data_IF_733554969637
#
_entry.id   IF_733554969637
#
_cell.length_a   1.000
_cell.length_b   1.000
_cell.length_c   1.000
_cell.angle_alpha   90.00
_cell.angle_beta   90.00
_cell.angle_gamma   90.00
#
_symmetry.space_group_name_H-M   'P 1'
#
loop_
_entity.id
_entity.type
_entity.pdbx_description
1 polymer ?
#
# COMPACT_ATOMS: atom_id res chain seq x y z
N UNK A 1 47.16 43.51 -7.20
CA UNK A 1 46.81 42.21 -7.00
C UNK A 1 45.56 42.01 -6.35
N UNK A 2 44.79 41.18 -6.69
CA UNK A 2 43.36 41.43 -5.68
C UNK A 2 42.83 39.84 -6.60
N UNK A 3 42.50 38.78 -5.27
CA UNK A 3 42.31 37.33 -5.70
C UNK A 3 41.25 37.21 -5.44
N UNK A 4 40.35 36.59 -5.70
CA UNK A 4 39.07 35.80 -5.87
C UNK A 4 39.27 35.29 -5.42
N UNK A 5 38.67 34.28 -4.06
CA UNK A 5 38.61 33.17 -3.57
C UNK A 5 36.97 32.97 -3.87
N UNK A 6 37.46 31.90 -4.57
CA UNK A 6 36.07 31.62 -4.75
C UNK A 6 35.95 30.01 -3.60
N UNK A 7 34.61 30.17 -2.96
CA UNK A 7 34.37 29.38 -1.79
C UNK A 7 33.71 28.04 -2.75
N UNK A 8 33.72 27.11 -3.11
CA UNK A 8 32.65 26.27 -3.78
C UNK A 8 31.98 25.31 -2.36
N UNK A 9 31.17 25.64 -1.97
CA UNK A 9 30.29 24.84 -1.19
C UNK A 9 29.43 23.88 -1.60
N UNK A 10 29.96 22.53 -1.47
CA UNK A 10 29.27 21.22 -1.36
C UNK A 10 28.44 21.00 -0.48
N UNK A 11 27.27 21.00 -1.06
CA UNK A 11 25.30 20.14 -0.75
C UNK A 11 25.84 19.27 -0.33
N UNK A 12 26.26 18.59 0.78
CA UNK A 12 25.87 17.21 1.03
C UNK A 12 24.30 17.02 1.35
N UNK A 13 24.18 16.27 0.34
CA UNK A 13 22.55 15.90 -0.22
C UNK A 13 22.72 14.50 0.51
N UNK A 14 22.10 14.46 1.92
CA UNK A 14 21.90 13.04 2.62
C UNK A 14 20.44 12.12 1.92
N UNK A 15 21.20 10.68 2.01
CA UNK A 15 20.49 10.07 1.55
C UNK A 15 19.08 9.96 2.19
N UNK A 16 17.93 9.95 1.89
CA UNK A 16 16.69 9.54 2.22
C UNK A 16 16.89 7.48 2.58
N UNK A 17 17.26 7.41 4.33
CA UNK A 17 17.01 5.98 4.43
C UNK A 17 15.40 5.77 4.24
N UNK A 18 15.16 4.72 4.14
CA UNK A 18 13.72 4.32 4.58
C UNK A 18 13.80 4.24 5.81
N UNK A 19 12.88 4.54 6.86
CA UNK A 19 12.36 4.36 7.99
C UNK A 19 12.09 2.92 7.99
N UNK A 20 12.33 1.92 9.10
CA UNK A 20 12.07 0.93 8.82
C UNK A 20 10.44 0.77 9.54
N UNK A 21 9.40 0.09 9.21
CA UNK A 21 7.86 0.49 9.48
C UNK A 21 7.82 0.25 10.57
N UNK A 22 6.82 0.89 11.67
CA UNK A 22 6.51 0.88 12.62
C UNK A 22 6.39 -0.55 13.02
N UNK A 23 6.30 -1.10 14.49
CA UNK A 23 5.36 -2.21 15.10
C UNK A 23 3.84 -1.65 14.82
N UNK A 24 3.50 -0.67 14.58
CA UNK A 24 1.66 -1.18 14.22
C UNK A 24 1.61 -0.93 12.93
N UNK A 25 2.18 -0.22 11.78
CA UNK A 25 2.68 -0.52 10.19
C UNK A 25 2.74 -2.35 10.25
N UNK A 26 3.36 -2.95 10.56
CA UNK A 26 3.67 -4.12 10.63
C UNK A 26 2.40 -4.98 10.73
N UNK A 27 1.69 -4.93 11.79
CA UNK A 27 0.56 -5.46 12.47
C UNK A 27 -0.34 -5.28 11.79
N UNK A 28 -0.52 -4.10 11.25
CA UNK A 28 -1.49 -3.75 9.73
C UNK A 28 -1.25 -4.17 8.32
N UNK A 29 -0.06 -5.10 8.36
CA UNK A 29 0.26 -5.43 6.86
C UNK A 29 -0.13 -7.32 7.63
N UNK A 30 0.16 -7.67 8.47
CA UNK A 30 -0.20 -8.62 9.16
C UNK A 30 -1.91 -8.74 8.70
N UNK A 31 -2.68 -8.12 9.80
CA UNK A 31 -4.08 -7.58 9.47
C UNK A 31 -4.66 -7.87 7.62
N UNK A 32 -4.02 -7.19 7.17
CA UNK A 32 -4.18 -6.79 5.51
C UNK A 32 -4.13 -8.32 4.68
N UNK A 33 -2.92 -9.06 5.03
CA UNK A 33 -2.73 -10.34 4.69
C UNK A 33 -3.41 -11.75 4.83
N UNK A 34 -4.11 -11.35 6.27
CA UNK A 34 -4.88 -12.69 6.53
C UNK A 34 -6.40 -12.16 5.93
N UNK A 35 -6.43 -11.14 6.41
CA UNK A 35 -7.68 -10.69 5.34
C UNK A 35 -7.94 -10.62 3.80
N UNK A 36 -6.79 -10.57 2.95
CA UNK A 36 -6.76 -10.64 1.51
C UNK A 36 -7.23 -12.80 1.33
N UNK A 37 -6.05 -13.25 2.44
CA UNK A 37 -5.97 -14.57 2.13
C UNK A 37 -7.79 -15.38 2.27
N UNK A 38 -8.59 -14.49 3.17
CA UNK A 38 -9.60 -15.30 3.70
C UNK A 38 -10.83 -14.34 2.56
N UNK A 39 -10.53 -13.53 2.32
CA UNK A 39 -11.45 -12.67 0.97
C UNK A 39 -11.46 -13.73 -0.24
N UNK A 40 -9.78 -14.22 -0.39
CA UNK A 40 -9.92 -14.54 -1.87
C UNK A 40 -10.80 -16.46 -1.56
N UNK A 41 -10.27 -17.17 -0.16
CA UNK A 41 -11.27 -18.47 -0.11
C UNK A 41 -12.41 -17.96 -0.18
N UNK A 42 -13.20 -17.21 0.32
CA UNK A 42 -14.48 -16.84 0.80
C UNK A 42 -15.44 -17.03 -0.14
N UNK A 43 -14.90 -15.73 -1.20
CA UNK A 43 -15.57 -15.20 -2.31
C UNK A 43 -14.72 -15.84 -3.74
N UNK A 44 -14.15 -16.27 -3.95
CA UNK A 44 -13.67 -17.16 -5.13
C UNK A 44 -12.92 -16.05 -5.77
N UNK A 45 -12.45 -16.56 -7.12
CA UNK A 45 -11.56 -16.21 -8.14
C UNK A 45 -12.32 -16.08 -9.48
N UNK A 46 -13.08 -16.29 -10.21
CA UNK A 46 -14.31 -16.80 -11.23
C UNK A 46 -13.95 -15.29 -12.05
N UNK A 47 -14.31 -13.73 -11.49
CA UNK A 47 -14.79 -12.91 -12.39
C UNK A 47 -13.32 -11.56 -11.52
N UNK A 48 -12.42 -12.05 -11.35
CA UNK A 48 -11.28 -11.16 -10.55
C UNK A 48 -10.29 -10.63 -11.99
N UNK A 49 -10.01 -9.69 -12.09
CA UNK A 49 -8.99 -9.18 -13.38
C UNK A 49 -7.21 -8.98 -12.62
N UNK A 50 -6.42 -10.09 -13.27
CA UNK A 50 -4.58 -10.65 -13.24
C UNK A 50 -4.55 -9.25 -12.26
N UNK A 51 -5.12 -8.04 -12.91
CA UNK A 51 -3.97 -6.77 -12.49
C UNK A 51 -4.51 -6.26 -11.18
N UNK A 52 -5.40 -6.72 -10.58
CA UNK A 52 -6.32 -6.87 -9.19
C UNK A 52 -5.30 -7.36 -8.30
N UNK A 53 -5.50 -8.71 -8.41
CA UNK A 53 -4.61 -9.88 -7.69
C UNK A 53 -3.05 -9.25 -7.52
N UNK A 54 -2.39 -9.14 -8.88
CA UNK A 54 -0.97 -8.45 -8.44
C UNK A 54 -0.44 -7.38 -8.03
N UNK A 55 -1.87 -6.74 -8.09
CA UNK A 55 -1.62 -5.18 -7.31
C UNK A 55 -1.40 -5.17 -6.00
N UNK A 56 -2.74 -6.19 -5.34
CA UNK A 56 -2.87 -6.72 -3.79
C UNK A 56 -1.85 -7.22 -3.24
N UNK A 57 -0.99 -8.19 -4.08
CA UNK A 57 0.15 -8.87 -3.59
C UNK A 57 1.23 -7.81 -3.89
N UNK A 58 1.60 -7.17 -4.82
CA UNK A 58 2.71 -6.45 -4.95
C UNK A 58 2.49 -5.04 -3.68
N UNK A 59 1.52 -5.03 -3.29
CA UNK A 59 1.31 -4.05 -2.20
C UNK A 59 1.64 -4.66 -0.83
N UNK A 60 1.07 -6.02 -0.58
CA UNK A 60 1.83 -7.41 0.38
C UNK A 60 3.70 -7.54 0.09
N UNK A 61 3.88 -7.68 -1.25
CA UNK A 61 5.36 -7.93 -1.30
C UNK A 61 6.13 -6.60 -0.41
N UNK A 62 5.45 -5.53 -0.75
CA UNK A 62 5.71 -4.08 -0.17
C UNK A 62 6.26 -4.23 1.04
N UNK A 63 5.70 -5.09 1.81
CA UNK A 63 5.10 -4.77 3.44
C UNK A 63 3.93 -3.75 3.83
N UNK A 64 3.42 -3.75 2.91
CA UNK A 64 2.17 -2.77 3.04
C UNK A 64 2.71 -1.35 3.46
N UNK A 65 3.54 -0.83 2.24
CA UNK A 65 4.27 0.64 2.51
C UNK A 65 4.02 1.54 1.15
N UNK A 66 3.78 0.72 0.12
CA UNK A 66 3.65 1.58 -1.18
C UNK A 66 2.10 2.40 -0.90
N UNK A 67 2.54 3.77 -1.91
CA UNK A 67 1.31 4.48 -1.37
C UNK A 67 0.59 4.43 -2.88
N UNK A 68 0.05 3.52 -3.32
CA UNK A 68 -0.68 2.62 -4.45
C UNK A 68 -2.23 3.42 -4.96
N UNK A 69 -2.87 3.05 -5.56
CA UNK A 69 -4.54 2.83 -6.15
C UNK A 69 -4.48 1.28 -6.67
N UNK A 70 -5.68 0.86 -5.84
CA UNK A 70 -6.24 -0.64 -6.57
C UNK A 70 -7.79 -0.22 -7.12
N UNK A 71 -8.19 -0.13 -7.43
CA UNK A 71 -9.85 0.19 -8.20
C UNK A 71 -9.92 -1.47 -8.48
N UNK A 72 -11.53 -1.63 -7.74
CA UNK A 72 -12.31 -2.72 -8.02
C UNK A 72 -12.63 -2.75 -9.28
N UNK A 73 -12.84 -3.46 -10.24
CA UNK A 73 -13.59 -3.08 -11.49
C UNK A 73 -14.70 -4.32 -11.38
N UNK A 74 -14.56 -5.49 -11.13
CA UNK A 74 -15.75 -6.42 -10.97
C UNK A 74 -16.32 -5.96 -9.85
N UNK A 75 -17.58 -6.76 -9.56
CA UNK A 75 -18.33 -7.00 -8.49
C UNK A 75 -17.94 -7.90 -7.80
N UNK A 76 -16.98 -9.07 -7.96
CA UNK A 76 -16.71 -9.88 -7.03
C UNK A 76 -14.75 -9.01 -6.51
N UNK A 77 -14.32 -8.08 -7.23
CA UNK A 77 -13.19 -7.31 -6.61
C UNK A 77 -13.55 -6.42 -6.02
N UNK A 78 -14.99 -6.15 -6.21
CA UNK A 78 -15.50 -4.61 -5.12
C UNK A 78 -15.97 -5.54 -3.81
N UNK A 79 -16.54 -7.12 -3.47
CA UNK A 79 -16.91 -7.63 -2.35
C UNK A 79 -15.59 -8.26 -2.00
N UNK A 80 -14.27 -8.25 -2.73
CA UNK A 80 -13.02 -8.20 -1.31
C UNK A 80 -12.78 -7.35 -0.98
N UNK A 81 -12.72 -6.33 -2.09
CA UNK A 81 -12.77 -4.66 -1.10
C UNK A 81 -13.33 -5.02 0.02
N UNK A 82 -14.14 -4.58 0.05
CA UNK A 82 -15.57 -4.25 0.86
C UNK A 82 -15.16 -5.11 2.19
N UNK A 83 -15.10 -6.83 2.47
CA UNK A 83 -14.82 -7.77 3.46
C UNK A 83 -13.12 -7.04 3.81
N UNK A 84 -12.47 -6.89 3.32
CA UNK A 84 -11.11 -6.46 3.85
C UNK A 84 -11.13 -5.32 4.48
N UNK A 85 -12.40 -4.15 3.60
CA UNK A 85 -12.34 -3.24 4.32
C UNK A 85 -13.06 -3.13 5.69
N UNK A 86 -14.23 -4.16 5.75
CA UNK A 86 -14.45 -4.44 7.05
C UNK A 86 -14.32 -4.70 8.12
N UNK A 87 -12.98 -6.02 7.70
CA UNK A 87 -11.99 -6.36 8.93
C UNK A 87 -11.48 -5.75 9.27
N UNK A 88 -10.91 -4.68 8.63
CA UNK A 88 -9.63 -3.88 8.68
C UNK A 88 -10.30 -2.57 9.56
N UNK A 89 -11.60 -2.50 9.10
CA UNK A 89 -12.43 -1.29 10.11
C UNK A 89 -12.38 -1.88 11.65
N UNK A 90 -12.95 -3.21 11.64
CA UNK A 90 -13.37 -3.91 13.03
C UNK A 90 -11.74 -3.96 14.15
N UNK A 91 -10.95 -4.12 13.43
CA UNK A 91 -9.37 -3.91 13.79
C UNK A 91 -9.01 -2.63 14.10
N UNK A 92 -9.69 -1.60 13.53
CA UNK A 92 -9.18 -0.25 14.08
C UNK A 92 -7.80 0.16 13.04
N UNK A 93 -7.64 -0.59 11.87
CA UNK A 93 -7.12 -0.40 11.13
C UNK A 93 -7.06 0.24 9.74
N UNK A 94 -8.42 0.22 9.26
CA UNK A 94 -8.66 0.75 7.87
C UNK A 94 -8.18 2.15 7.38
N UNK A 95 -8.36 3.31 8.40
CA UNK A 95 -8.13 4.75 7.39
C UNK A 95 -7.32 5.23 6.65
N UNK A 96 -6.03 5.92 6.30
CA UNK A 96 -5.55 5.97 4.98
C UNK A 96 -4.64 4.55 4.71
N UNK A 97 -4.39 3.24 5.62
CA UNK A 97 -3.85 2.25 4.96
C UNK A 97 -4.38 1.68 4.17
N UNK A 98 -5.58 1.33 3.88
CA UNK A 98 -6.19 0.63 2.10
C UNK A 98 -5.73 1.04 1.08
N UNK A 99 -5.23 0.41 0.14
CA UNK A 99 -5.30 0.86 -1.04
C UNK A 99 -5.99 1.18 -1.91
N UNK A 100 -7.35 0.75 -1.66
CA UNK A 100 -8.48 1.14 -2.32
C UNK A 100 -9.29 2.35 -2.72
N UNK A 101 -8.63 3.08 -4.08
CA UNK A 101 -9.04 3.74 -3.96
C UNK A 101 -9.57 4.06 -6.06
N UNK A 102 -10.82 4.54 -6.68
CA UNK A 102 -10.74 4.49 -7.85
C UNK A 102 -11.00 6.01 -8.18
N UNK A 103 -9.90 6.39 -9.84
CA UNK A 103 -9.77 7.64 -10.44
C UNK A 103 -11.29 8.11 -9.92
N UNK A 104 -11.21 9.55 -10.03
CA UNK A 104 -12.52 9.99 -10.45
C UNK A 104 -13.08 10.30 -11.76
N UNK A 105 -13.94 10.07 -12.03
CA UNK A 105 -14.83 10.13 -13.86
C UNK A 105 -14.86 11.33 -14.37
#
# INVERSE_FOLDING_TARGET
MRGLALTATLFLVSPVAAEEPSAWQQQKCALYIDAWARALDSIGSDDINYNFLATNENFIASGCTEQIAICPRSNQERDIADLITLVMMNEGAASTFLPFRCPAE
#
